data_IF_020215279167
#
_entry.id   IF_020215279167
#
_cell.length_a   1.000
_cell.length_b   1.000
_cell.length_c   1.000
_cell.angle_alpha   90.00
_cell.angle_beta   90.00
_cell.angle_gamma   90.00
#
_symmetry.space_group_name_H-M   'P 1'
#
loop_
_entity.id
_entity.type
_entity.pdbx_description
1 polymer ?
#
# COMPACT_ATOMS: atom_id res chain seq x y z
N UNK A 1 18.08 -19.55 33.29
CA UNK A 1 17.31 -20.20 32.36
C UNK A 1 16.22 -20.52 31.69
N UNK A 2 15.65 -20.38 33.05
CA UNK A 2 13.45 -20.64 32.19
C UNK A 2 13.16 -19.41 31.97
N UNK A 3 13.57 -18.66 32.42
CA UNK A 3 12.76 -16.81 32.44
C UNK A 3 13.08 -16.20 30.69
N UNK A 4 14.03 -16.66 30.29
CA UNK A 4 14.12 -16.37 28.91
C UNK A 4 13.12 -17.01 27.49
N UNK A 5 12.94 -18.18 27.96
CA UNK A 5 11.91 -18.71 27.17
C UNK A 5 10.71 -18.28 27.45
N UNK A 6 10.20 -17.26 28.46
CA UNK A 6 8.73 -16.43 28.51
C UNK A 6 9.05 -15.28 27.84
N UNK A 7 9.83 -14.66 27.83
CA UNK A 7 9.85 -13.39 27.04
C UNK A 7 9.52 -13.99 25.05
N UNK A 8 10.08 -15.15 24.82
CA UNK A 8 10.00 -15.19 23.28
C UNK A 8 9.08 -15.38 22.64
N UNK A 9 7.99 -16.35 23.54
CA UNK A 9 6.29 -16.01 23.45
C UNK A 9 5.75 -14.58 23.13
N UNK A 10 5.95 -13.67 23.53
CA UNK A 10 5.33 -12.48 23.49
C UNK A 10 5.80 -11.86 22.32
N UNK A 11 6.48 -12.37 21.83
CA UNK A 11 7.13 -11.19 20.65
C UNK A 11 6.15 -11.60 19.30
N UNK A 12 5.60 -13.21 19.31
CA UNK A 12 5.34 -13.79 17.82
C UNK A 12 3.77 -13.18 17.64
N UNK A 13 3.13 -11.97 18.51
CA UNK A 13 1.81 -11.84 18.20
C UNK A 13 1.74 -10.45 17.53
N UNK A 14 2.99 -9.85 16.89
CA UNK A 14 3.46 -8.51 16.60
C UNK A 14 2.69 -8.13 15.19
N UNK A 15 2.49 -9.02 14.32
CA UNK A 15 2.23 -9.22 12.86
C UNK A 15 1.32 -9.67 11.94
N UNK A 16 0.42 -8.91 12.38
CA UNK A 16 -0.88 -8.46 11.08
C UNK A 16 -1.07 -7.46 10.51
N UNK A 17 -0.79 -6.95 9.39
CA UNK A 17 -0.09 -5.49 9.06
C UNK A 17 -0.51 -6.08 7.60
N UNK A 18 -1.59 -6.87 6.91
CA UNK A 18 -2.14 -6.85 5.67
C UNK A 18 -3.10 -5.58 5.69
N UNK A 19 -2.69 -4.39 5.53
CA UNK A 19 -3.53 -3.45 4.86
C UNK A 19 -4.47 -3.88 3.55
N UNK A 20 -5.14 -3.99 3.40
CA UNK A 20 -6.26 -4.03 1.82
C UNK A 20 -5.60 -2.71 1.68
N UNK A 21 -5.32 -2.73 0.43
CA UNK A 21 -5.18 -1.82 -0.61
C UNK A 21 -6.96 -1.27 -1.11
N UNK A 22 -7.44 -0.64 -0.62
CA UNK A 22 -8.96 -0.19 -0.54
C UNK A 22 -9.16 -0.49 -2.29
N UNK A 23 -9.62 -1.11 -3.12
CA UNK A 23 -10.48 -1.10 -4.72
C UNK A 23 -11.75 0.33 -4.17
N UNK A 24 -11.10 1.35 -4.06
CA UNK A 24 -11.86 2.90 -4.63
C UNK A 24 -12.14 2.07 -5.90
N UNK A 25 -13.70 2.09 -6.22
CA UNK A 25 -14.23 1.85 -7.57
C UNK A 25 -13.87 3.02 -8.55
N UNK A 26 -12.69 3.55 -8.67
CA UNK A 26 -12.45 3.83 -9.95
C UNK A 26 -12.17 3.37 -11.16
N UNK A 27 -13.29 3.36 -12.06
CA UNK A 27 -13.39 2.59 -12.98
C UNK A 27 -12.87 2.66 -14.26
N UNK A 28 -11.17 3.61 -13.58
CA UNK A 28 -9.70 3.34 -14.75
C UNK A 28 -8.89 2.24 -14.46
N UNK A 29 -8.05 2.57 -15.68
CA UNK A 29 -7.09 1.44 -15.29
C UNK A 29 -5.79 2.11 -14.69
N UNK A 30 -5.57 1.58 -13.32
CA UNK A 30 -4.14 2.22 -12.89
C UNK A 30 -2.65 1.44 -13.09
N UNK A 31 -1.39 2.15 -13.21
CA UNK A 31 -0.42 1.27 -13.48
C UNK A 31 -0.07 0.97 -11.65
N UNK A 32 0.92 -0.32 -11.91
CA UNK A 32 1.36 -0.77 -10.90
C UNK A 32 2.60 -0.25 -9.94
N UNK A 33 3.42 1.15 -10.47
CA UNK A 33 4.47 1.44 -9.82
C UNK A 33 3.80 2.42 -8.42
N UNK A 34 4.19 2.61 -7.52
CA UNK A 34 3.83 3.35 -6.14
C UNK A 34 4.84 4.25 -6.08
N UNK A 35 4.97 5.66 -6.23
CA UNK A 35 5.19 6.74 -6.63
C UNK A 35 5.16 7.43 -5.04
N UNK A 36 6.73 7.31 -4.45
CA UNK A 36 6.64 8.48 -2.82
C UNK A 36 6.32 9.78 -3.32
N UNK A 37 6.21 10.61 -4.33
CA UNK A 37 5.64 11.89 -4.44
C UNK A 37 4.63 11.53 -5.69
N UNK A 38 3.81 13.12 -6.03
CA UNK A 38 2.79 13.27 -7.51
C UNK A 38 4.04 12.92 -8.46
N UNK A 39 3.37 12.31 -9.36
CA UNK A 39 4.05 11.67 -10.64
C UNK A 39 3.64 12.88 -11.26
N UNK A 40 4.18 12.92 -12.98
CA UNK A 40 3.93 13.79 -13.82
C UNK A 40 3.20 12.25 -14.46
N UNK A 41 2.21 12.58 -14.63
CA UNK A 41 1.08 10.77 -16.05
C UNK A 41 1.34 11.26 -17.55
N UNK A 42 1.42 10.12 -18.39
CA UNK A 42 1.36 10.56 -19.67
C UNK A 42 -0.11 11.05 -19.75
N UNK A 43 0.00 11.51 -21.36
CA UNK A 43 -1.12 12.16 -21.77
C UNK A 43 -2.45 11.02 -21.64
N UNK A 44 -3.72 11.47 -20.97
CA UNK A 44 -4.79 11.08 -20.72
C UNK A 44 -4.62 10.02 -19.20
N UNK A 45 -4.01 9.97 -19.13
CA UNK A 45 -3.17 9.90 -17.42
C UNK A 45 -3.37 10.61 -16.32
N UNK A 46 -3.97 10.63 -14.93
CA UNK A 46 -4.01 11.32 -14.04
C UNK A 46 -3.37 10.47 -12.85
N UNK A 47 -2.43 11.47 -12.14
CA UNK A 47 -2.33 11.36 -10.83
C UNK A 47 -3.18 10.87 -8.99
N UNK A 48 -2.80 9.72 -8.90
CA UNK A 48 -3.98 9.08 -7.72
C UNK A 48 -3.06 8.87 -6.86
N UNK A 49 -3.17 9.39 -5.39
CA UNK A 49 -3.18 9.08 -4.14
C UNK A 49 -4.06 7.41 -4.08
N UNK A 50 -3.07 6.10 -4.08
CA UNK A 50 -3.26 5.12 -2.99
C UNK A 50 -2.73 5.20 -1.93
N UNK A 51 -3.41 5.53 -0.70
CA UNK A 51 -2.39 4.96 0.59
C UNK A 51 -1.61 5.81 0.71
N UNK A 52 -0.73 5.11 1.04
CA UNK A 52 0.75 6.43 1.33
C UNK A 52 1.88 6.49 0.15
N UNK A 53 0.94 6.01 -1.02
CA UNK A 53 1.91 6.85 -2.64
C UNK A 53 1.17 6.84 -3.84
N UNK A 54 1.83 7.51 -4.62
CA UNK A 54 0.52 7.54 -5.74
C UNK A 54 1.12 7.19 -6.93
N UNK A 55 0.18 6.87 -7.79
CA UNK A 55 0.06 6.02 -9.38
C UNK A 55 -0.52 6.83 -10.16
N UNK A 56 -0.58 6.10 -11.37
CA UNK A 56 -0.86 7.00 -12.50
C UNK A 56 -2.32 6.37 -13.08
N UNK A 57 -3.43 6.78 -12.72
CA UNK A 57 -4.93 5.80 -13.77
C UNK A 57 -5.23 6.34 -14.55
N UNK A 58 -6.30 6.05 -15.79
CA UNK A 58 -6.80 6.17 -16.93
C UNK A 58 -8.14 6.71 -16.14
N UNK A 59 -8.81 7.58 -16.88
CA UNK A 59 -10.44 7.64 -17.05
C UNK A 59 -11.43 6.39 -17.64
N UNK A 60 -12.04 5.91 -16.74
CA UNK A 60 -13.10 4.50 -17.57
C UNK A 60 -13.74 4.79 -18.86
#
# INVERSE_FOLDING_TARGET
MKLIQFAVLAVLAAVTGVKAAATDSNTGICILPCFSKEPECTEGWYAVKLGDCWTCCTEA
#
